data_IF_945801341163
#
_entry.id   IF_945801341163
#
_cell.length_a   1.000
_cell.length_b   1.000
_cell.length_c   1.000
_cell.angle_alpha   90.00
_cell.angle_beta   90.00
_cell.angle_gamma   90.00
#
_symmetry.space_group_name_H-M   'P 1'
#
loop_
_entity.id
_entity.type
_entity.pdbx_description
1 polymer ?
#
# COMPACT_ATOMS: atom_id res chain seq x y z
N UNK A 1 19.09 3.20 17.37
CA UNK A 1 17.75 3.33 17.29
C UNK A 1 17.08 2.72 16.25
N UNK A 2 15.82 2.32 16.21
CA UNK A 2 14.39 1.93 15.24
C UNK A 2 14.45 2.89 15.36
N UNK A 3 14.04 3.66 14.25
CA UNK A 3 13.01 4.97 13.94
C UNK A 3 12.20 4.85 13.56
N UNK A 4 11.59 3.33 12.53
CA UNK A 4 10.34 2.62 12.41
C UNK A 4 10.17 1.09 12.70
N UNK A 5 8.97 0.69 13.01
CA UNK A 5 8.93 -0.52 13.40
C UNK A 5 8.50 -1.24 12.09
N UNK A 6 8.66 -2.17 12.06
CA UNK A 6 7.94 -3.07 10.80
C UNK A 6 6.45 -2.98 10.66
N UNK A 7 5.95 -2.93 11.74
CA UNK A 7 4.25 -2.74 11.19
C UNK A 7 4.52 -0.99 10.54
N UNK A 8 4.78 -0.34 10.83
CA UNK A 8 4.67 0.97 10.24
C UNK A 8 5.47 1.36 8.96
N UNK A 9 6.80 0.64 8.96
CA UNK A 9 6.76 0.55 7.04
C UNK A 9 6.28 0.00 6.40
N UNK A 10 5.12 -1.27 6.73
CA UNK A 10 4.24 -1.76 5.86
C UNK A 10 3.06 -1.41 5.50
N UNK A 11 2.62 -0.21 6.81
CA UNK A 11 1.65 0.51 6.55
C UNK A 11 1.69 1.81 5.97
N UNK A 12 3.18 2.41 5.96
CA UNK A 12 3.75 3.30 4.63
C UNK A 12 3.36 3.10 2.92
N UNK A 13 4.07 1.19 3.22
CA UNK A 13 3.87 0.80 1.88
C UNK A 13 2.34 0.89 1.05
N UNK A 14 1.64 0.34 2.14
CA UNK A 14 0.33 0.14 1.70
C UNK A 14 -0.09 1.44 1.03
N UNK A 15 0.10 2.49 2.32
CA UNK A 15 -0.58 4.33 1.87
C UNK A 15 0.14 4.25 0.21
N UNK A 16 1.53 3.82 0.09
CA UNK A 16 2.03 4.45 -1.25
C UNK A 16 1.40 3.77 -2.38
N UNK A 17 0.95 2.35 -2.03
CA UNK A 17 0.22 1.59 -3.11
C UNK A 17 -1.18 1.94 -3.16
N UNK A 18 -1.79 2.42 -2.29
CA UNK A 18 -3.27 3.17 -2.74
C UNK A 18 -3.01 4.38 -2.90
N UNK A 19 -2.17 5.49 -3.15
CA UNK A 19 -1.88 6.51 -3.63
C UNK A 19 -1.55 6.45 -5.43
N UNK A 20 -0.70 5.31 -5.71
CA UNK A 20 -0.63 4.55 -6.64
C UNK A 20 -1.46 4.19 -7.73
N UNK A 21 -2.17 3.53 -7.08
CA UNK A 21 -3.19 2.77 -7.49
C UNK A 21 -4.51 3.82 -7.96
N UNK A 22 -4.25 4.90 -6.80
CA UNK A 22 -5.76 5.92 -7.25
C UNK A 22 -5.12 6.85 -8.49
N UNK A 23 -3.75 6.82 -8.45
CA UNK A 23 -3.12 7.93 -9.60
C UNK A 23 -3.89 7.31 -10.51
N UNK A 24 -3.11 5.82 -11.40
CA UNK A 24 -3.39 5.24 -12.12
C UNK A 24 -4.93 5.34 -12.70
N UNK A 25 -6.02 4.97 -11.71
CA UNK A 25 -7.29 5.24 -12.33
C UNK A 25 -7.74 6.77 -12.60
N UNK A 26 -6.99 7.65 -12.16
CA UNK A 26 -7.52 8.74 -12.37
C UNK A 26 -7.42 9.02 -14.19
N UNK A 27 -5.43 8.95 -13.87
CA UNK A 27 -4.74 8.73 -15.52
C UNK A 27 -5.74 7.71 -16.43
N UNK A 28 -6.14 6.82 -15.92
CA UNK A 28 -7.38 6.10 -17.08
C UNK A 28 -8.05 6.96 -17.42
N UNK A 29 -9.18 7.46 -16.50
CA UNK A 29 -10.11 8.39 -16.78
C UNK A 29 -10.22 9.20 -17.39
N UNK A 30 -8.54 9.81 -17.07
CA UNK A 30 -8.36 11.09 -18.00
C UNK A 30 -7.76 11.28 -19.62
N UNK A 31 -7.35 10.17 -19.53
CA UNK A 31 -7.01 9.75 -21.14
C UNK A 31 -8.36 9.52 -22.52
N UNK A 32 -7.57 10.00 -23.30
CA UNK A 32 -8.73 9.70 -24.45
C UNK A 32 -8.05 8.44 -25.00
N UNK A 33 -6.61 8.33 -24.78
CA UNK A 33 -6.10 6.95 -25.57
C UNK A 33 -6.52 5.67 -25.42
N UNK A 34 -7.21 4.99 -26.02
CA UNK A 34 -7.68 3.44 -25.55
C UNK A 34 -6.21 2.72 -25.59
N UNK A 35 -5.55 2.55 -25.74
CA UNK A 35 -4.14 2.16 -25.56
C UNK A 35 -3.45 2.51 -23.89
N UNK A 36 -3.64 3.85 -23.96
CA UNK A 36 -2.58 4.29 -22.87
C UNK A 36 -4.00 4.10 -21.66
N UNK A 37 -5.30 3.99 -21.79
CA UNK A 37 -6.31 3.87 -20.19
C UNK A 37 -6.42 2.51 -20.09
N UNK A 38 -5.91 1.54 -21.24
CA UNK A 38 -5.57 -0.07 -21.09
C UNK A 38 -4.52 -0.29 -20.06
N UNK A 39 -3.41 0.55 -20.52
CA UNK A 39 -1.67 0.18 -19.56
C UNK A 39 -1.94 1.26 -17.75
N UNK A 40 -3.05 1.94 -18.17
CA UNK A 40 -3.41 2.60 -16.88
C UNK A 40 -4.00 2.04 -15.56
N UNK A 41 -4.70 1.36 -16.55
CA UNK A 41 -5.39 0.60 -15.84
C UNK A 41 -5.05 -1.16 -15.18
N UNK A 42 -4.32 -0.97 -16.16
CA UNK A 42 -3.12 -2.66 -15.15
C UNK A 42 -2.29 -2.46 -14.52
N UNK A 43 -1.53 -1.17 -14.53
CA UNK A 43 -1.27 -0.25 -13.67
C UNK A 43 -1.57 -0.45 -12.47
N UNK A 44 -2.98 0.18 -12.39
CA UNK A 44 -3.75 0.22 -11.12
C UNK A 44 -3.63 -0.97 -10.55
N UNK A 45 -4.20 -2.27 -11.27
CA UNK A 45 -4.06 -3.68 -11.19
C UNK A 45 -3.28 -3.79 -9.98
N UNK A 46 -1.85 -3.59 -11.10
CA UNK A 46 -0.50 -4.26 -10.19
C UNK A 46 -0.32 -3.11 -8.95
N UNK A 47 -1.11 -2.24 -8.63
CA UNK A 47 -0.61 -1.93 -6.92
C UNK A 47 -1.58 -2.21 -6.11
N UNK A 48 -2.72 -2.64 -6.79
CA UNK A 48 -3.85 -3.25 -5.79
C UNK A 48 -3.11 -4.28 -5.10
N UNK A 49 -2.55 -5.32 -6.34
CA UNK A 49 -1.89 -6.51 -5.83
C UNK A 49 -0.81 -6.05 -4.66
N UNK A 50 0.06 -5.10 -5.01
CA UNK A 50 1.40 -5.23 -4.27
C UNK A 50 0.63 -4.57 -2.70
N UNK A 51 -0.58 -3.77 -2.76
CA UNK A 51 -1.23 -3.76 -1.21
C UNK A 51 -1.57 -4.81 -0.67
N UNK A 52 -1.85 -5.74 -1.66
CA UNK A 52 -2.33 -6.91 -1.01
C UNK A 52 -1.21 -7.52 0.08
N UNK A 53 -0.26 -8.03 -0.96
CA UNK A 53 0.87 -8.51 -0.55
C UNK A 53 1.08 -7.69 0.82
N UNK A 54 1.51 -6.26 0.97
CA UNK A 54 2.35 -5.66 2.34
C UNK A 54 1.19 -5.80 2.85
N UNK A 55 -0.19 -6.10 3.29
CA UNK A 55 -1.48 -6.00 3.79
C UNK A 55 -1.10 -7.19 4.63
N UNK A 56 -0.49 -8.67 4.01
CA UNK A 56 -0.18 -9.81 4.63
C UNK A 56 0.78 -9.75 5.04
N UNK A 57 2.01 -8.73 4.90
CA UNK A 57 2.88 -8.71 5.77
C UNK A 57 2.88 -7.74 7.16
N UNK A 58 2.18 -6.81 7.09
CA UNK A 58 1.72 -6.09 8.19
C UNK A 58 0.83 -7.25 9.56
N UNK A 59 -0.06 -7.70 8.42
CA UNK A 59 -0.44 -8.81 9.63
C UNK A 59 0.41 -10.12 10.20
N UNK A 60 1.58 -10.46 9.32
CA UNK A 60 2.82 -11.25 9.62
C UNK A 60 2.99 -10.34 10.89
N UNK A 61 3.34 -9.15 10.90
CA UNK A 61 4.55 -8.61 11.90
C UNK A 61 3.73 -8.25 12.48
N UNK A 62 2.22 -7.69 13.25
CA UNK A 62 1.81 -7.57 14.00
C UNK A 62 1.31 -8.93 14.40
N UNK A 63 1.33 -10.29 14.34
CA UNK A 63 0.99 -11.09 14.52
C UNK A 63 2.14 -11.96 15.71
N UNK A 64 3.36 -11.25 15.00
CA UNK A 64 4.95 -11.61 15.61
C UNK A 64 5.26 -11.05 16.85
N UNK A 65 4.53 -9.28 16.38
CA UNK A 65 5.52 -7.86 17.61
C UNK A 65 3.78 -7.84 17.88
N UNK A 66 3.09 -7.96 18.82
CA UNK A 66 1.64 -7.55 18.26
C UNK A 66 2.12 -5.77 19.38
N UNK A 67 2.45 -5.72 20.44
CA UNK A 67 2.75 -4.65 20.86
C UNK A 67 3.49 -3.38 20.11
N UNK A 68 3.79 -3.45 18.57
CA UNK A 68 4.11 -2.39 18.19
C UNK A 68 2.77 -1.40 17.63
N UNK A 69 1.76 -2.29 17.85
CA UNK A 69 0.09 -1.34 17.24
C UNK A 69 -0.32 -1.04 18.56
N UNK A 70 0.45 -0.90 19.60
CA UNK A 70 0.10 -0.45 20.70
C UNK A 70 0.71 0.53 21.65
N UNK A 71 1.85 0.96 20.65
CA UNK A 71 2.49 1.99 21.95
C UNK A 71 2.11 3.05 22.08
N UNK A 72 1.13 3.77 21.78
CA UNK A 72 0.23 4.60 22.66
C UNK A 72 -0.22 3.94 23.64
N UNK A 73 -0.58 3.20 23.79
CA UNK A 73 -1.45 2.23 24.69
C UNK A 73 0.03 1.99 26.09
N UNK A 74 0.83 1.87 25.81
CA UNK A 74 2.24 1.77 27.29
C UNK A 74 2.93 3.15 27.38
N UNK A 75 2.29 4.11 26.60
CA UNK A 75 3.22 5.35 26.92
C UNK A 75 2.30 6.02 27.57
#
# INVERSE_FOLDING_TARGET
>A
MDIFKPAEIFQFAIRIEENGEKFYRQAAQATKDEEAKYIFNDLADEEAKHKQIFKGFLDKAEEINPRETYTGEYL
#
